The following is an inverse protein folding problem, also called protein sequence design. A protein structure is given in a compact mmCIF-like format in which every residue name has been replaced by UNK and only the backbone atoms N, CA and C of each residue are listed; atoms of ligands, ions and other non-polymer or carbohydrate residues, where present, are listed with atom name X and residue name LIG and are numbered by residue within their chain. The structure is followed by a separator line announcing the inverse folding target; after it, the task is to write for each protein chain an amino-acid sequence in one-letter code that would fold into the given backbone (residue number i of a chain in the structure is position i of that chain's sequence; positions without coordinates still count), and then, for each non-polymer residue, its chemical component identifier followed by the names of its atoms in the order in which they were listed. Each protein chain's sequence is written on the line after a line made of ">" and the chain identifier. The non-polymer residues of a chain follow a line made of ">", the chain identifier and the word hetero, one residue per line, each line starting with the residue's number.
data_IF_770114946026
#
_entry.id   IF_770114946026
#
_cell.length_a   1.000
_cell.length_b   1.000
_cell.length_c   1.000
_cell.angle_alpha   90.00
_cell.angle_beta   90.00
_cell.angle_gamma   90.00
#
_symmetry.space_group_name_H-M   'P 1'
#
loop_
_entity.id
_entity.type
_entity.pdbx_description
1 polymer ?
#
# COMPACT_ATOMS: atom_id res chain seq x y z
N UNK A 1 22.56 -10.55 -3.25
CA UNK A 1 20.87 -10.97 -3.51
C UNK A 1 20.03 -10.14 -2.37
N UNK A 2 19.74 -9.73 -3.01
CA UNK A 2 18.80 -8.71 -1.90
C UNK A 2 17.86 -10.05 -1.99
N UNK A 3 17.49 -10.20 -0.45
CA UNK A 3 16.11 -11.48 -0.22
C UNK A 3 14.80 -10.66 -1.06
N UNK A 4 14.01 -11.41 -1.83
CA UNK A 4 12.65 -10.69 -2.23
C UNK A 4 12.13 -10.50 -1.14
N UNK A 5 12.05 -11.13 0.21
CA UNK A 5 11.23 -11.35 1.35
C UNK A 5 11.39 -9.52 2.27
N UNK A 6 13.43 -9.59 2.11
CA UNK A 6 13.76 -8.34 2.95
C UNK A 6 12.89 -7.16 2.05
N UNK A 7 12.70 -6.86 0.88
CA UNK A 7 12.36 -5.72 0.00
C UNK A 7 10.71 -5.94 0.54
N UNK A 8 9.89 -6.70 0.45
CA UNK A 8 9.07 -7.06 1.18
C UNK A 8 8.91 -6.04 2.43
N UNK A 9 9.81 -6.73 3.40
CA UNK A 9 9.47 -6.27 5.03
C UNK A 9 9.78 -5.52 4.90
N UNK A 10 10.86 -4.56 4.33
CA UNK A 10 11.29 -2.95 4.27
C UNK A 10 9.69 -1.94 3.58
N UNK A 11 9.49 -2.62 2.03
CA UNK A 11 8.14 -1.85 1.83
C UNK A 11 7.04 -2.12 2.77
N UNK A 12 7.04 -2.92 3.41
CA UNK A 12 5.76 -3.02 4.59
C UNK A 12 6.14 -2.03 5.88
N UNK A 13 7.42 -1.88 6.33
CA UNK A 13 7.84 -0.79 7.55
C UNK A 13 7.72 0.36 7.23
N UNK A 14 7.73 0.51 6.23
CA UNK A 14 7.75 1.85 5.38
C UNK A 14 6.22 2.69 5.16
N UNK A 15 5.22 1.94 5.20
CA UNK A 15 4.01 2.01 5.61
C UNK A 15 2.80 2.16 6.74
N UNK A 16 3.79 0.86 7.64
CA UNK A 16 3.41 0.64 8.79
C UNK A 16 2.52 2.02 9.73
N UNK A 17 3.13 3.17 9.95
CA UNK A 17 3.04 4.06 10.88
C UNK A 17 1.92 4.87 10.27
N UNK A 18 1.45 4.97 9.11
CA UNK A 18 0.35 5.19 8.30
C UNK A 18 -0.98 4.18 8.10
N UNK A 19 -1.05 2.99 8.41
CA UNK A 19 -2.32 2.41 8.62
C UNK A 19 -2.74 1.69 9.25
N UNK A 20 -3.40 1.23 9.57
CA UNK A 20 -3.80 0.29 10.50
C UNK A 20 -3.06 -1.05 10.90
N UNK A 21 -3.23 -2.00 9.73
CA UNK A 21 -2.92 -2.90 10.18
C UNK A 21 -2.28 -3.79 8.49
N UNK A 22 -1.01 -4.74 7.80
CA UNK A 22 -0.38 -4.72 6.93
C UNK A 22 -0.49 -6.39 7.35
N UNK A 23 -0.49 -7.32 5.97
CA UNK A 23 -1.14 -8.38 6.25
C UNK A 23 -0.16 -8.94 4.84
N UNK A 24 0.87 -9.71 4.73
CA UNK A 24 1.27 -10.37 3.49
C UNK A 24 0.38 -11.92 3.66
N UNK A 25 -0.15 -11.57 2.22
CA UNK A 25 -0.92 -13.33 1.67
C UNK A 25 0.44 -13.88 0.74
N UNK A 26 0.77 -15.02 1.12
CA UNK A 26 1.46 -16.13 1.01
C UNK A 26 0.90 -17.07 -0.04
N UNK A 27 -0.43 -17.31 -0.05
CA UNK A 27 -1.01 -18.44 -0.69
C UNK A 27 -1.78 -18.05 -1.53
N UNK A 28 -1.37 -16.24 -2.40
CA UNK A 28 -2.69 -15.92 -3.20
C UNK A 28 -1.89 -16.03 -4.71
N UNK A 29 -2.90 -17.00 -5.19
CA UNK A 29 -2.81 -17.66 -6.78
C UNK A 29 -2.23 -17.03 -7.93
N UNK A 30 -2.03 -15.29 -7.64
CA UNK A 30 -0.83 -14.54 -8.18
C UNK A 30 0.31 -14.86 -8.16
N UNK A 31 0.74 -15.18 -6.48
CA UNK A 31 2.30 -14.91 -6.16
C UNK A 31 2.52 -16.32 -6.83
N UNK A 32 1.96 -17.38 -6.73
CA UNK A 32 2.88 -18.84 -7.06
C UNK A 32 3.15 -18.30 -8.46
N UNK A 33 2.41 -17.82 -9.24
CA UNK A 33 2.79 -17.56 -10.73
C UNK A 33 3.82 -17.06 -11.48
N UNK A 34 3.93 -15.56 -10.98
CA UNK A 34 4.57 -14.54 -11.07
C UNK A 34 5.64 -13.56 -10.52
N UNK A 35 6.54 -14.30 -8.64
CA UNK A 35 7.40 -14.12 -8.14
C UNK A 35 6.68 -12.72 -7.60
N UNK A 36 5.25 -12.78 -7.52
CA UNK A 36 4.80 -11.21 -6.96
C UNK A 36 4.23 -11.23 -5.27
N UNK A 37 4.44 -10.50 -4.66
CA UNK A 37 3.86 -10.74 -3.14
C UNK A 37 2.83 -10.08 -3.10
N UNK A 38 1.37 -10.39 -2.19
CA UNK A 38 0.49 -10.15 -2.22
C UNK A 38 0.47 -9.26 -0.60
N UNK A 39 0.00 -7.87 -0.59
CA UNK A 39 0.17 -7.27 0.82
C UNK A 39 -1.66 -6.49 0.59
N UNK A 40 -2.03 -7.26 1.95
CA UNK A 40 -3.12 -6.64 2.12
C UNK A 40 -3.22 -5.55 3.37
N UNK A 41 -3.78 -4.18 3.05
CA UNK A 41 -3.42 -3.01 3.86
C UNK A 41 -4.99 -3.10 4.10
N UNK A 42 -4.99 -2.36 5.56
CA UNK A 42 -6.07 -1.49 6.65
C UNK A 42 -6.00 -0.41 6.53
N UNK A 43 -5.92 0.94 5.79
CA UNK A 43 -6.32 2.29 6.15
C UNK A 43 -6.87 2.70 7.42
N UNK A 44 -6.59 3.78 8.17
CA UNK A 44 -6.87 4.41 9.17
C UNK A 44 -8.09 4.95 8.52
N UNK A 45 -8.50 5.08 7.31
CA UNK A 45 -10.02 5.81 6.57
C UNK A 45 -11.01 4.88 6.97
N UNK A 46 -10.33 3.31 6.75
CA UNK A 46 -11.24 1.90 6.57
C UNK A 46 -11.47 1.64 5.30
N UNK A 47 -10.47 2.21 5.08
CA UNK A 47 -10.05 1.14 3.73
C UNK A 47 -9.20 0.12 3.78
N UNK A 48 -9.63 -1.34 2.62
CA UNK A 48 -8.93 -2.40 2.11
C UNK A 48 -8.69 -2.76 1.08
N UNK A 49 -7.27 -2.45 1.05
CA UNK A 49 -6.81 -2.60 0.06
C UNK A 49 -5.85 -3.87 -0.76
N UNK A 50 -6.31 -4.72 -1.58
CA UNK A 50 -5.23 -5.58 -2.01
C UNK A 50 -4.44 -5.61 -2.60
N UNK A 51 -2.73 -5.53 -2.80
CA UNK A 51 -1.78 -4.61 -3.61
C UNK A 51 -0.67 -5.95 -4.14
N UNK A 52 -0.33 -5.66 -5.51
CA UNK A 52 0.49 -6.55 -5.90
C UNK A 52 1.60 -5.63 -5.86
N UNK A 53 2.77 -6.63 -5.27
CA UNK A 53 4.28 -5.64 -5.63
C UNK A 53 4.92 -6.84 -6.75
N UNK A 54 5.83 -6.27 -7.32
CA UNK A 54 6.44 -6.92 -8.31
C UNK A 54 8.11 -6.29 -7.99
N UNK A 55 9.01 -6.41 -8.43
CA UNK A 55 10.14 -6.02 -8.01
C UNK A 55 10.48 -5.15 -9.64
N UNK A 56 9.69 -5.97 -10.84
CA UNK A 56 9.90 -5.67 -11.97
C UNK A 56 8.84 -4.32 -12.45
N UNK A 57 7.48 -4.20 -12.34
CA UNK A 57 6.24 -3.57 -12.23
C UNK A 57 5.75 -3.08 -10.95
N UNK A 58 6.75 -2.29 -10.27
CA UNK A 58 6.28 -1.90 -8.95
C UNK A 58 4.96 -2.30 -8.12
N UNK A 59 4.24 -1.51 -7.78
CA UNK A 59 2.90 -1.67 -7.01
C UNK A 59 1.81 -1.36 -7.81
N UNK A 60 0.49 -2.41 -7.57
CA UNK A 60 -0.28 -2.23 -8.56
C UNK A 60 -1.38 -2.60 -7.41
N UNK A 61 -2.91 -2.58 -7.30
CA UNK A 61 -3.79 -2.36 -7.04
C UNK A 61 -4.65 -3.70 -7.50
N UNK A 62 -4.90 -4.56 -6.53
CA UNK A 62 -5.61 -5.72 -7.27
C UNK A 62 -7.18 -5.71 -6.82
N UNK A 63 -7.37 -5.67 -5.49
CA UNK A 63 -8.91 -5.27 -4.65
C UNK A 63 -8.81 -3.73 -4.06
N UNK A 64 -10.10 -2.86 -3.85
CA UNK A 64 -10.65 -2.21 -3.40
C UNK A 64 -11.66 -2.14 -2.71
N UNK A 65 -11.49 -2.28 -1.52
CA UNK A 65 -13.06 -2.47 -0.46
C UNK A 65 -13.15 -0.87 0.41
N UNK A 66 -14.29 -0.38 0.51
CA UNK A 66 -14.43 0.92 1.31
C UNK A 66 -15.54 0.37 2.48
N UNK A 67 -15.00 0.19 3.67
CA UNK A 67 -16.20 -0.56 4.61
C UNK A 67 -16.66 0.37 4.78
N UNK A 68 -16.77 1.90 4.98
CA UNK A 68 -17.99 2.83 5.75
C UNK A 68 -18.96 3.35 4.49
N UNK A 69 -18.55 2.88 3.16
CA UNK A 69 -19.67 3.68 2.13
C UNK A 69 -20.20 2.49 1.63
N UNK A 70 -21.15 1.87 1.90
CA UNK A 70 -21.87 0.66 1.35
C UNK A 70 -22.48 1.88 -0.27
N UNK A 71 -22.29 2.51 -0.58
CA UNK A 71 -23.04 3.21 -1.83
C UNK A 71 -21.78 4.34 -2.27
N UNK A 72 -21.79 4.03 -3.78
CA UNK A 72 -21.34 5.47 -4.60
C UNK A 72 -20.82 6.06 -4.86
N UNK A 73 -19.54 5.87 -4.54
CA UNK A 73 -18.20 6.56 -5.29
C UNK A 73 -17.97 5.50 -6.18
N UNK A 74 -18.24 5.31 -7.34
CA UNK A 74 -17.41 4.47 -8.23
C UNK A 74 -16.03 5.88 -8.90
N UNK A 75 -15.97 6.07 -7.86
CA UNK A 75 -13.88 6.45 -8.04
C UNK A 75 -13.66 5.81 -9.42
N UNK A 76 -13.61 6.09 -10.28
CA UNK A 76 -13.02 5.30 -11.57
C UNK A 76 -11.29 4.93 -10.95
N UNK A 77 -11.51 3.86 -10.39
CA UNK A 77 -10.43 3.10 -9.84
C UNK A 77 -9.54 2.45 -11.08
N UNK A 78 -8.50 3.00 -11.52
CA UNK A 78 -7.56 2.57 -12.41
C UNK A 78 -6.77 1.46 -11.71
N UNK A 79 -7.09 0.27 -12.25
CA UNK A 79 -6.59 -1.02 -11.64
C UNK A 79 -5.38 -1.41 -12.45
N UNK A 80 -5.18 -0.42 -13.38
CA UNK A 80 -4.33 -0.76 -14.19
C UNK A 80 -2.90 0.21 -13.92
N UNK A 81 -2.86 1.07 -12.87
CA UNK A 81 -2.22 1.83 -12.46
C UNK A 81 -1.17 1.20 -11.82
N UNK A 82 0.23 1.85 -12.33
CA UNK A 82 1.35 1.08 -11.36
C UNK A 82 2.14 2.14 -10.86
N UNK A 83 2.86 1.98 -9.34
CA UNK A 83 3.65 2.89 -8.43
C UNK A 83 5.08 2.13 -8.41
N UNK A 84 5.54 3.38 -8.72
CA UNK A 84 7.03 2.87 -7.76
C UNK A 84 7.16 1.95 -6.50
N UNK A 85 6.58 3.10 -5.38
CA UNK A 85 6.51 2.87 -4.35
C UNK A 85 4.94 2.23 -3.75
N UNK A 86 5.24 1.91 -2.79
CA UNK A 86 3.83 1.50 -1.96
C UNK A 86 3.66 2.40 -1.13
N UNK A 87 4.20 3.71 -0.44
CA UNK A 87 3.82 5.16 0.17
C UNK A 87 2.96 5.58 -1.09
N UNK A 88 3.50 5.62 -2.35
CA UNK A 88 2.93 6.18 -3.57
C UNK A 88 1.04 5.83 -3.70
N UNK A 89 1.45 4.40 -3.44
CA UNK A 89 0.06 3.55 -3.83
C UNK A 89 -0.93 4.12 -2.83
N UNK A 90 -0.57 4.08 -1.57
CA UNK A 90 -1.56 4.75 -0.15
C UNK A 90 -1.77 6.03 -0.24
N UNK A 91 -0.56 6.68 -0.59
CA UNK A 91 -1.03 8.15 -0.93
C UNK A 91 -2.03 8.48 -1.83
N UNK A 92 -2.03 8.00 -2.92
CA UNK A 92 -3.33 7.74 -3.83
C UNK A 92 -4.53 7.48 -3.70
N UNK A 93 -4.76 6.33 -2.75
CA UNK A 93 -6.25 5.76 -2.45
C UNK A 93 -6.78 5.84 -1.25
N UNK A 94 -5.88 6.59 -0.23
CA UNK A 94 -5.66 6.92 0.86
C UNK A 94 -5.67 8.59 1.37
N UNK A 95 -6.59 9.69 1.58
CA UNK A 95 -6.40 10.27 1.90
C UNK A 95 -5.54 10.93 3.21
N UNK A 96 -6.07 9.59 4.26
CA UNK A 96 -5.55 9.79 5.53
C UNK A 96 -4.31 9.11 5.20
N UNK A 97 -4.34 8.55 4.83
CA UNK A 97 -2.54 8.16 4.66
C UNK A 97 -1.49 9.20 4.00
N UNK A 98 -2.12 10.10 3.21
CA UNK A 98 -1.22 11.00 2.75
C UNK A 98 -1.35 12.43 3.67
N UNK A 99 -2.03 12.33 4.27
CA UNK A 99 -1.72 13.29 5.36
C UNK A 99 -0.92 12.46 6.92
N UNK A 100 -1.27 11.32 7.10
CA UNK A 100 -0.25 11.02 8.08
C UNK A 100 1.35 10.95 7.49
N UNK A 101 1.48 10.74 6.22
CA UNK A 101 2.43 10.80 5.28
C UNK A 101 3.31 12.45 5.69
N UNK A 102 2.52 13.02 5.12
CA UNK A 102 2.96 14.62 5.60
C UNK A 102 3.02 15.20 7.16
N UNK A 103 2.37 14.72 7.63
CA UNK A 103 3.05 15.08 9.16
C UNK A 103 4.34 14.02 9.60
N UNK A 104 4.56 12.77 8.88
CA UNK A 104 5.68 12.28 9.44
C UNK A 104 7.03 13.15 8.90
N UNK A 105 6.91 13.56 7.16
CA UNK A 105 8.00 14.42 7.11
C UNK A 105 7.73 15.93 7.45
N UNK A 106 6.74 16.34 8.17
CA UNK A 106 7.62 17.75 9.07
C UNK A 106 8.25 17.07 10.32
N UNK A 107 7.59 16.43 11.15
CA UNK A 107 8.48 15.70 12.10
C UNK A 107 9.72 15.82 11.96
N UNK A 108 10.19 14.98 10.61
CA UNK A 108 11.55 14.69 10.16
C UNK A 108 12.13 16.36 9.84
N UNK A 109 11.69 16.92 9.88
CA UNK A 109 12.16 18.47 8.50
C UNK A 109 12.21 19.06 10.20
N UNK A 110 11.30 19.21 11.21
CA UNK A 110 11.18 20.01 12.72
C UNK A 110 12.69 19.73 13.17
N UNK A 111 12.80 18.67 13.24
CA UNK A 111 14.37 17.74 13.88
C UNK A 111 15.31 17.95 13.49
N UNK A 112 15.71 18.46 11.98
CA UNK A 112 17.29 18.94 11.68
C UNK A 112 17.31 20.84 11.97
N UNK A 113 16.96 20.35 13.14
CA UNK A 113 17.44 21.86 14.08
C UNK A 113 19.20 21.63 14.82
#
# INVERSE_FOLDING_TARGET
>A
MNNFKEEIDDAINDIEYGVEKVELILDHPISVKNQVAVIKTYTKDNLELLIKMSLVEGYSLIEYNNKVKESELELELDLTKSFDSLPNLLMYYSPEFQKQFGLKLFERLSNIK
#
